data_IF_553383949788
#
_entry.id   IF_553383949788
#
_cell.length_a   1.000
_cell.length_b   1.000
_cell.length_c   1.000
_cell.angle_alpha   90.00
_cell.angle_beta   90.00
_cell.angle_gamma   90.00
#
_symmetry.space_group_name_H-M   'P 1'
#
loop_
_entity.id
_entity.type
_entity.pdbx_description
1 polymer ?
#
# COMPACT_ATOMS: atom_id res chain seq x y z
N UNK A 1 -7.55 -30.16 33.74
CA UNK A 1 -7.15 -30.67 32.82
C UNK A 1 -6.01 -30.56 32.57
N UNK A 2 -5.06 -31.02 33.14
CA UNK A 2 -3.61 -30.74 33.07
C UNK A 2 -2.15 -31.18 32.05
N UNK A 3 -1.56 -30.60 31.24
CA UNK A 3 -0.86 -30.61 30.07
C UNK A 3 0.14 -31.97 30.12
N UNK A 4 0.61 -32.75 29.84
CA UNK A 4 1.32 -33.65 30.03
C UNK A 4 2.63 -33.36 30.22
N UNK A 5 3.41 -34.09 31.11
CA UNK A 5 4.75 -33.90 31.40
C UNK A 5 5.62 -34.22 30.44
N UNK A 6 7.00 -33.67 30.00
CA UNK A 6 8.05 -33.94 28.72
C UNK A 6 8.40 -35.09 28.98
N UNK A 7 8.13 -35.74 29.80
CA UNK A 7 8.39 -37.40 30.07
C UNK A 7 7.36 -38.27 29.23
N UNK A 8 5.94 -37.56 29.02
CA UNK A 8 4.91 -38.19 28.77
C UNK A 8 4.69 -37.89 26.89
N UNK A 9 5.43 -36.52 26.50
CA UNK A 9 5.40 -35.89 25.66
C UNK A 9 6.54 -37.17 24.55
N UNK A 10 7.70 -37.61 25.38
CA UNK A 10 8.71 -38.71 24.42
C UNK A 10 8.28 -40.35 24.22
N UNK A 11 7.20 -40.05 25.56
CA UNK A 11 6.31 -41.66 25.60
C UNK A 11 5.30 -41.77 24.45
N UNK A 12 4.53 -40.88 23.81
CA UNK A 12 4.02 -41.28 22.79
C UNK A 12 4.62 -41.35 21.36
N UNK A 13 5.64 -40.94 21.29
CA UNK A 13 6.38 -41.13 19.95
C UNK A 13 7.11 -42.83 19.97
N UNK A 14 6.72 -43.31 21.08
CA UNK A 14 7.66 -44.80 21.24
C UNK A 14 6.23 -45.85 21.11
N UNK A 15 5.26 -45.09 21.38
CA UNK A 15 4.04 -46.28 21.46
C UNK A 15 3.49 -46.16 19.91
N UNK A 16 4.08 -45.05 18.86
CA UNK A 16 3.64 -45.06 17.52
C UNK A 16 4.31 -45.84 17.01
N UNK A 17 3.36 -47.32 15.78
CA UNK A 17 4.16 -48.07 15.05
C UNK A 17 4.51 -46.85 13.80
N UNK A 18 5.81 -48.08 12.69
CA UNK A 18 6.17 -47.12 11.65
C UNK A 18 5.29 -45.96 10.60
N UNK A 19 3.81 -47.01 10.29
CA UNK A 19 3.31 -46.36 9.39
C UNK A 19 2.30 -44.90 9.95
N UNK A 20 2.26 -45.27 11.71
CA UNK A 20 1.41 -44.31 12.13
C UNK A 20 2.46 -42.67 12.53
N UNK A 21 3.49 -43.04 12.79
CA UNK A 21 4.36 -42.41 12.56
C UNK A 21 4.33 -41.40 11.49
N UNK A 22 4.64 -42.08 10.08
CA UNK A 22 4.42 -41.45 8.57
C UNK A 22 3.05 -40.19 8.42
N UNK A 23 2.04 -41.34 8.36
CA UNK A 23 1.05 -40.64 8.76
C UNK A 23 0.62 -39.68 9.63
N UNK A 24 1.08 -39.31 10.67
CA UNK A 24 1.20 -38.54 11.45
C UNK A 24 2.03 -37.21 10.70
N UNK A 25 3.17 -37.47 10.31
CA UNK A 25 3.73 -36.89 9.86
C UNK A 25 3.49 -36.01 8.39
N UNK A 26 2.95 -36.45 7.78
CA UNK A 26 2.38 -36.23 6.84
C UNK A 26 1.01 -35.06 6.84
N UNK A 27 0.10 -35.44 8.01
CA UNK A 27 -1.06 -34.76 8.45
C UNK A 27 -0.47 -33.25 9.07
N UNK A 28 0.62 -33.96 9.74
CA UNK A 28 1.52 -32.28 10.98
C UNK A 28 1.90 -31.45 9.09
N UNK A 29 2.53 -31.87 8.69
CA UNK A 29 2.66 -31.16 7.20
C UNK A 29 2.01 -30.68 7.13
N UNK A 30 1.06 -31.18 6.28
CA UNK A 30 -0.52 -30.52 6.02
C UNK A 30 -1.58 -29.43 6.44
N UNK A 31 -0.86 -29.84 7.42
CA UNK A 31 -2.08 -28.77 8.81
C UNK A 31 -0.99 -27.38 8.69
N UNK A 32 0.61 -27.57 8.36
CA UNK A 32 1.21 -26.68 8.99
C UNK A 32 1.15 -25.24 7.05
N UNK A 33 1.07 -26.28 6.34
CA UNK A 33 1.23 -25.48 4.80
C UNK A 33 -0.41 -25.18 4.09
N UNK A 34 -1.47 -25.70 5.48
CA UNK A 34 -2.65 -24.88 4.99
C UNK A 34 -2.78 -23.72 5.66
N UNK A 35 -2.28 -23.89 7.25
CA UNK A 35 -2.25 -22.83 7.81
C UNK A 35 -1.28 -21.82 7.59
N UNK A 36 -0.17 -22.12 6.65
CA UNK A 36 0.62 -20.74 6.28
C UNK A 36 0.04 -20.08 4.90
N UNK A 37 -0.80 -21.00 4.49
CA UNK A 37 -1.59 -20.44 3.11
C UNK A 37 -2.65 -19.27 3.58
N UNK A 38 -3.15 -19.80 4.61
CA UNK A 38 -4.72 -18.93 4.97
C UNK A 38 -3.77 -17.82 6.03
N UNK A 39 -3.07 -17.87 6.32
CA UNK A 39 -2.23 -16.63 7.30
C UNK A 39 -1.72 -15.39 5.82
N UNK A 40 -0.79 -16.14 5.17
CA UNK A 40 -0.78 -15.29 4.06
C UNK A 40 -1.67 -14.67 3.15
N UNK A 41 -3.21 -15.57 2.79
CA UNK A 41 -4.04 -15.00 2.41
C UNK A 41 -4.84 -14.06 3.13
N UNK A 42 -5.12 -14.04 4.55
CA UNK A 42 -5.61 -13.69 5.09
C UNK A 42 -4.99 -12.07 5.09
N UNK A 43 -3.40 -12.04 5.61
CA UNK A 43 -2.14 -10.89 5.61
C UNK A 43 -2.84 -9.71 4.37
N UNK A 44 -3.00 -10.63 2.38
CA UNK A 44 -2.97 -9.93 1.61
C UNK A 44 -4.49 -9.46 1.44
N UNK A 45 -5.77 -10.16 1.80
CA UNK A 45 -6.87 -9.49 1.72
C UNK A 45 -7.74 -8.91 3.05
N UNK A 46 -6.57 -8.57 3.87
CA UNK A 46 -6.83 -7.42 4.90
C UNK A 46 -5.83 -6.27 5.15
N UNK A 47 -4.54 -5.98 4.19
CA UNK A 47 -3.76 -5.33 4.59
C UNK A 47 -3.93 -4.28 2.92
N UNK A 48 -4.27 -2.87 2.97
CA UNK A 48 -3.80 -2.59 1.80
C UNK A 48 -2.64 -1.74 2.04
N UNK A 49 -2.25 -1.44 0.58
CA UNK A 49 -0.55 -0.90 0.01
C UNK A 49 -0.84 0.65 0.77
N UNK A 50 -0.36 1.12 1.30
CA UNK A 50 -0.83 2.48 1.98
C UNK A 50 0.95 3.43 2.05
N UNK A 51 1.43 4.49 1.58
CA UNK A 51 2.51 5.31 1.55
C UNK A 51 2.47 5.14 3.12
N UNK A 52 4.23 5.06 3.59
CA UNK A 52 4.93 5.31 4.37
C UNK A 52 4.15 6.93 4.79
N UNK A 53 4.25 7.23 5.91
CA UNK A 53 4.24 8.60 6.51
C UNK A 53 5.55 9.21 6.73
N UNK A 54 5.95 10.31 5.86
CA UNK A 54 7.65 11.21 6.05
C UNK A 54 8.11 10.76 4.91
N UNK A 55 9.30 11.07 4.71
CA UNK A 55 10.45 10.98 4.00
C UNK A 55 10.53 12.78 3.33
N UNK A 56 11.99 12.58 2.52
CA UNK A 56 12.48 13.77 1.71
C UNK A 56 12.85 13.42 0.58
N UNK A 57 11.88 14.03 -0.18
CA UNK A 57 11.91 13.85 -1.81
C UNK A 57 12.46 15.11 -2.58
N UNK A 58 14.12 14.83 -3.18
CA UNK A 58 15.05 16.18 -3.08
C UNK A 58 15.30 16.10 -5.08
N UNK A 59 14.39 16.69 -5.58
CA UNK A 59 14.71 16.75 -7.17
C UNK A 59 15.44 17.86 -7.69
N UNK A 60 16.69 17.23 -8.75
CA UNK A 60 17.30 18.47 -9.53
C UNK A 60 17.07 19.39 -10.49
N UNK A 61 16.87 20.10 -10.47
CA UNK A 61 16.12 21.19 -11.13
C UNK A 61 17.40 22.22 -12.05
N UNK A 62 16.80 22.43 -13.66
CA UNK A 62 18.10 22.97 -13.94
C UNK A 62 17.33 25.02 -14.15
N UNK A 63 18.34 25.99 -13.62
CA UNK A 63 17.73 26.98 -13.17
C UNK A 63 17.21 27.50 -11.49
N UNK A 64 16.44 28.49 -11.75
CA UNK A 64 16.46 28.93 -10.62
C UNK A 64 14.69 29.50 -10.48
N UNK A 65 14.09 29.86 -9.48
CA UNK A 65 12.42 30.33 -8.73
C UNK A 65 13.09 31.98 -8.88
N UNK A 66 11.75 32.36 -9.71
CA UNK A 66 12.09 33.99 -9.80
C UNK A 66 10.69 34.32 -8.86
N UNK A 67 9.93 34.33 -9.41
CA UNK A 67 8.40 34.57 -9.29
C UNK A 67 7.36 32.95 -8.86
N UNK A 68 7.16 32.69 -7.63
CA UNK A 68 6.44 31.92 -7.05
C UNK A 68 4.79 32.48 -7.02
N UNK A 69 4.65 32.72 -8.13
CA UNK A 69 2.76 33.43 -8.24
C UNK A 69 2.64 33.21 -8.88
N UNK A 70 1.13 32.45 -9.07
CA UNK A 70 0.51 31.60 -10.39
C UNK A 70 0.07 32.73 -11.20
N UNK A 71 -0.24 33.59 -11.40
CA UNK A 71 -0.18 34.87 -12.32
C UNK A 71 1.31 34.89 -13.06
N UNK A 72 2.71 34.74 -12.67
CA UNK A 72 4.00 34.67 -13.42
C UNK A 72 3.81 33.40 -13.77
N UNK A 73 4.21 32.59 -13.36
CA UNK A 73 4.77 31.16 -13.32
C UNK A 73 4.71 30.84 -15.17
N UNK A 74 3.94 31.43 -15.81
CA UNK A 74 3.87 30.71 -16.73
C UNK A 74 5.33 30.38 -17.48
N UNK A 75 6.21 31.53 -16.97
CA UNK A 75 7.48 32.27 -18.02
C UNK A 75 8.87 31.49 -17.42
N UNK A 76 8.19 30.61 -16.38
CA UNK A 76 9.61 29.90 -16.18
C UNK A 76 9.46 28.21 -15.38
N UNK A 77 9.60 26.96 -16.07
CA UNK A 77 9.01 26.14 -15.57
C UNK A 77 9.17 25.39 -13.80
N UNK A 78 10.72 26.46 -13.34
CA UNK A 78 10.73 25.59 -12.07
C UNK A 78 9.74 26.91 -11.15
N UNK A 79 9.37 27.84 -11.27
CA UNK A 79 7.86 28.78 -10.82
C UNK A 79 6.56 27.52 -11.08
N UNK A 80 6.36 27.36 -12.35
CA UNK A 80 5.11 26.37 -12.15
C UNK A 80 4.72 25.50 -11.95
N UNK A 81 6.47 24.87 -11.50
CA UNK A 81 6.44 23.69 -10.71
C UNK A 81 5.97 23.85 -9.49
N UNK A 82 7.02 24.69 -9.20
CA UNK A 82 6.58 24.83 -7.48
C UNK A 82 5.27 25.66 -6.98
N UNK A 83 4.97 26.24 -7.83
CA UNK A 83 3.19 26.75 -7.84
C UNK A 83 2.45 25.62 -7.98
N UNK A 84 2.59 24.13 -8.52
CA UNK A 84 1.22 23.50 -8.73
C UNK A 84 1.65 22.72 -7.24
N UNK A 85 2.77 22.67 -6.36
CA UNK A 85 3.17 21.81 -5.36
C UNK A 85 2.30 23.28 -4.01
N UNK A 86 2.69 24.28 -4.38
CA UNK A 86 2.32 25.19 -3.16
C UNK A 86 0.63 25.89 -3.35
N UNK A 87 0.03 25.82 -4.33
CA UNK A 87 -1.02 26.31 -4.69
C UNK A 87 -2.26 25.50 -5.18
N UNK A 88 -2.99 25.34 -4.81
CA UNK A 88 -4.41 24.70 -4.99
C UNK A 88 -5.70 25.42 -6.10
N UNK A 89 -5.36 24.83 -7.41
CA UNK A 89 -6.61 25.26 -8.52
C UNK A 89 -7.86 24.72 -8.40
N UNK A 90 -9.06 25.55 -8.81
CA UNK A 90 -10.26 24.99 -9.03
C UNK A 90 -10.30 23.49 -9.26
N UNK A 91 -9.39 23.70 -10.38
CA UNK A 91 -9.53 22.11 -11.23
C UNK A 91 -7.47 21.42 -10.98
N UNK A 92 -7.58 20.34 -11.29
CA UNK A 92 -6.31 19.93 -11.74
C UNK A 92 -6.61 18.65 -12.97
N UNK A 93 -4.80 18.50 -13.77
CA UNK A 93 -5.09 17.48 -14.36
C UNK A 93 -4.16 16.04 -13.17
N UNK A 94 -5.08 14.99 -13.78
CA UNK A 94 -4.79 13.32 -13.31
C UNK A 94 -3.36 13.05 -13.97
N UNK A 95 -2.36 11.98 -13.43
CA UNK A 95 -1.56 11.02 -13.79
C UNK A 95 -2.14 10.85 -15.23
N UNK A 96 -3.48 10.84 -15.77
CA UNK A 96 -3.47 10.38 -17.40
C UNK A 96 -4.00 11.49 -18.18
N UNK A 97 -3.79 12.97 -17.62
CA UNK A 97 -4.24 14.15 -18.37
C UNK A 97 -5.10 14.62 -18.49
N UNK A 98 -5.85 14.02 -18.12
CA UNK A 98 -7.35 14.06 -17.36
C UNK A 98 -7.91 15.36 -16.46
N UNK A 99 -8.63 16.20 -16.61
CA UNK A 99 -9.25 17.41 -15.57
C UNK A 99 -10.15 16.90 -14.63
N UNK A 100 -9.82 16.82 -13.55
CA UNK A 100 -10.22 16.68 -12.32
C UNK A 100 -10.04 18.00 -11.30
N UNK A 101 -11.59 17.93 -10.72
CA UNK A 101 -11.27 18.82 -9.22
C UNK A 101 -10.81 18.92 -8.53
N UNK A 102 -10.11 20.42 -7.89
CA UNK A 102 -9.19 20.33 -6.73
C UNK A 102 -9.92 20.68 -5.82
N UNK A 103 -10.25 22.10 -5.73
CA UNK A 103 -10.58 23.19 -4.90
C UNK A 103 -12.04 23.24 -5.32
N UNK A 104 -12.80 23.05 -6.45
CA UNK A 104 -13.92 23.14 -6.47
C UNK A 104 -14.55 22.02 -6.17
N UNK A 105 -15.78 21.75 -5.68
CA UNK A 105 -16.78 20.43 -5.50
C UNK A 105 -17.19 19.55 -6.56
N UNK A 106 -17.64 20.54 -7.36
CA UNK A 106 -18.35 20.14 -8.75
C UNK A 106 -18.23 21.28 -9.75
N UNK A 107 -18.51 20.68 -11.28
CA UNK A 107 -18.57 21.63 -11.98
C UNK A 107 -19.85 21.59 -13.20
N UNK A 108 -20.28 22.38 -13.27
CA UNK A 108 -21.31 22.38 -14.54
C UNK A 108 -21.34 22.89 -15.63
N UNK A 109 -21.78 22.64 -16.92
CA UNK A 109 -21.13 23.16 -17.82
C UNK A 109 -22.47 23.29 -18.70
N UNK A 110 -23.56 24.52 -18.50
CA UNK A 110 -24.49 25.19 -19.42
C UNK A 110 -24.54 24.99 -20.44
N UNK A 111 -26.08 25.39 -21.04
CA UNK A 111 -26.13 25.54 -22.38
C UNK A 111 -25.40 27.04 -23.23
N UNK A 112 -24.76 26.46 -24.23
CA UNK A 112 -24.00 27.17 -24.73
C UNK A 112 -22.49 28.03 -24.24
N UNK A 113 -22.51 26.76 -22.84
CA UNK A 113 -20.96 26.04 -22.55
C UNK A 113 -20.59 27.55 -21.36
N UNK A 114 -22.15 27.74 -20.49
CA UNK A 114 -21.98 28.70 -19.54
C UNK A 114 -21.65 28.17 -18.02
#
# INVERSE_FOLDING_TARGET
MGFPTKNQRRQFFKVLTKKEKISFLTLLFLFFSSFLFILINFYFKNTEIRPRQGGTYIEGVVGSPRFINPIYAETSDVDRDLVQLIFSGLMKYDGEGKIIPDLAKEYKILEDGK
#
